data_IF_755615087295
#
_entry.id   IF_755615087295
#
_cell.length_a   1.000
_cell.length_b   1.000
_cell.length_c   1.000
_cell.angle_alpha   90.00
_cell.angle_beta   90.00
_cell.angle_gamma   90.00
#
_symmetry.space_group_name_H-M   'P 1'
#
loop_
_entity.id
_entity.type
_entity.pdbx_description
1 polymer ?
#
# COMPACT_ATOMS: atom_id res chain seq x y z
N UNK A 1 -16.43 1.68 4.04
CA UNK A 1 -16.70 2.12 3.16
C UNK A 1 -17.74 1.21 2.43
N UNK A 2 -18.98 1.53 1.47
CA UNK A 2 -19.49 0.60 1.02
C UNK A 2 -18.79 0.24 -0.68
N UNK A 3 -19.73 -0.49 -1.45
CA UNK A 3 -18.91 -0.67 -2.69
C UNK A 3 -19.35 0.29 -3.98
N UNK A 4 -20.51 1.29 -3.84
CA UNK A 4 -20.87 1.80 -4.57
C UNK A 4 -19.62 3.35 -4.63
N UNK A 5 -19.47 3.70 -3.66
CA UNK A 5 -18.36 4.72 -3.03
C UNK A 5 -17.04 4.40 -3.26
N UNK A 6 -16.54 3.26 -2.99
CA UNK A 6 -15.21 2.74 -3.34
C UNK A 6 -15.15 2.59 -4.62
N UNK A 7 -15.50 2.67 -5.62
CA UNK A 7 -15.64 2.64 -7.50
C UNK A 7 -16.21 3.56 -7.39
N UNK A 8 -17.16 4.81 -7.21
CA UNK A 8 -16.86 6.05 -7.57
C UNK A 8 -15.84 6.74 -7.25
N UNK A 9 -15.15 6.77 -6.30
CA UNK A 9 -14.08 7.45 -5.62
C UNK A 9 -12.99 6.71 -6.14
N UNK A 10 -12.75 5.63 -6.42
CA UNK A 10 -11.17 4.84 -7.45
C UNK A 10 -11.42 5.05 -8.79
N UNK A 11 -12.67 5.00 -8.99
CA UNK A 11 -12.63 5.27 -10.73
C UNK A 11 -12.42 6.74 -10.96
N UNK A 12 -12.82 7.90 -10.22
CA UNK A 12 -12.56 9.59 -10.54
C UNK A 12 -11.37 9.33 -10.00
N UNK A 13 -11.15 8.98 -9.12
CA UNK A 13 -9.56 8.84 -8.55
C UNK A 13 -8.56 9.10 -10.28
N UNK A 14 -8.94 7.67 -10.50
CA UNK A 14 -8.61 6.88 -11.45
C UNK A 14 -8.09 7.71 -13.01
N UNK A 15 -9.36 7.95 -13.29
CA UNK A 15 -9.26 9.07 -14.49
C UNK A 15 -8.59 10.44 -14.03
N UNK A 16 -8.81 11.15 -13.07
CA UNK A 16 -8.03 12.48 -13.02
C UNK A 16 -6.32 12.29 -12.89
N UNK A 17 -5.77 10.81 -12.72
CA UNK A 17 -4.46 10.84 -12.20
C UNK A 17 -4.34 9.95 -13.80
N UNK A 18 -4.68 10.07 -14.75
CA UNK A 18 -4.50 9.11 -15.58
C UNK A 18 -3.32 9.54 -16.45
N UNK A 19 -3.31 11.69 -16.53
CA UNK A 19 -2.08 11.93 -17.42
C UNK A 19 -0.92 11.57 -16.64
N UNK A 20 -1.10 11.72 -15.10
CA UNK A 20 0.17 11.55 -14.75
C UNK A 20 0.67 10.09 -14.04
N UNK A 21 -0.26 9.30 -14.10
CA UNK A 21 -0.09 7.69 -14.61
C UNK A 21 0.78 7.65 -16.32
N UNK A 22 0.33 8.25 -16.72
CA UNK A 22 1.11 7.86 -18.18
C UNK A 22 2.55 8.52 -17.91
N UNK A 23 2.30 9.51 -17.98
CA UNK A 23 3.79 10.33 -17.28
C UNK A 23 4.53 9.32 -16.95
N UNK A 24 4.62 9.10 -15.55
CA UNK A 24 4.75 7.58 -14.87
C UNK A 24 5.00 6.78 -15.59
N UNK A 25 4.55 6.24 -16.20
CA UNK A 25 4.82 4.96 -16.50
C UNK A 25 5.94 5.05 -18.02
N UNK A 26 5.62 6.05 -18.91
CA UNK A 26 6.79 6.93 -19.69
C UNK A 26 8.43 6.79 -18.72
N UNK A 27 8.31 7.40 -17.93
CA UNK A 27 9.97 7.50 -17.26
C UNK A 27 10.37 5.98 -16.74
N UNK A 28 9.35 5.52 -16.00
CA UNK A 28 10.28 4.06 -15.50
C UNK A 28 10.21 3.21 -17.06
N UNK A 29 9.84 3.49 -18.12
CA UNK A 29 10.08 2.84 -19.15
C UNK A 29 11.64 2.99 -20.13
N UNK A 30 11.45 4.48 -19.81
CA UNK A 30 13.04 4.91 -20.34
C UNK A 30 13.85 4.90 -19.61
N UNK A 31 13.74 4.46 -18.30
CA UNK A 31 14.70 4.60 -17.21
C UNK A 31 15.72 2.98 -17.91
N UNK A 32 15.19 2.22 -17.96
CA UNK A 32 15.62 0.88 -17.80
C UNK A 32 15.23 0.28 -19.37
N UNK A 33 14.19 0.10 -19.79
CA UNK A 33 13.39 -0.46 -20.83
C UNK A 33 12.37 -1.94 -20.13
N UNK A 34 12.57 -1.86 -18.70
CA UNK A 34 11.51 -3.21 -18.21
C UNK A 34 10.18 -2.87 -17.84
N UNK A 35 9.16 -3.86 -17.23
CA UNK A 35 8.28 -3.59 -16.79
C UNK A 35 7.50 -2.22 -16.43
N UNK A 36 6.68 -1.47 -16.59
CA UNK A 36 5.95 -0.42 -16.02
C UNK A 36 5.49 -0.99 -14.56
N UNK A 37 4.86 -1.73 -14.80
CA UNK A 37 4.23 -2.28 -13.45
C UNK A 37 4.56 -3.25 -12.75
N UNK A 38 4.83 -3.32 -11.71
CA UNK A 38 5.04 -4.22 -10.75
C UNK A 38 3.76 -4.79 -9.69
N UNK A 39 3.99 -5.99 -10.20
CA UNK A 39 2.59 -7.21 -9.31
C UNK A 39 3.41 -7.90 -8.46
N UNK A 40 2.46 -7.48 -7.36
CA UNK A 40 3.08 -8.61 -5.77
C UNK A 40 1.61 -9.34 -4.99
N UNK A 41 1.43 -10.32 -5.42
CA UNK A 41 0.60 -11.35 -4.31
C UNK A 41 0.67 -10.86 -2.85
N UNK A 42 -0.05 -10.62 -2.53
CA UNK A 42 -1.00 -10.39 -1.07
C UNK A 42 -2.30 -10.56 -0.65
N UNK A 43 -2.46 -10.82 0.80
CA UNK A 43 -3.61 -10.77 1.53
C UNK A 43 -4.71 -10.36 1.23
N UNK A 44 -5.73 -9.80 0.62
CA UNK A 44 -7.09 -9.55 0.76
C UNK A 44 -7.91 -9.94 1.85
N UNK A 45 -9.28 -9.48 2.07
CA UNK A 45 -10.22 -10.29 2.80
C UNK A 45 -10.49 -11.77 2.97
N UNK A 46 -10.50 -11.95 4.12
CA UNK A 46 -11.08 -13.88 4.19
C UNK A 46 -9.64 -14.64 3.79
N UNK A 47 -8.32 -13.92 4.04
CA UNK A 47 -7.02 -14.71 3.53
C UNK A 47 -7.22 -15.09 2.29
N UNK A 48 -7.79 -14.47 1.47
CA UNK A 48 -7.62 -14.79 -0.21
C UNK A 48 -6.49 -13.89 -1.11
N UNK A 49 -5.69 -14.69 -1.90
CA UNK A 49 -4.74 -14.11 -2.41
C UNK A 49 -5.32 -12.82 -3.53
N UNK A 50 -4.53 -11.74 -4.11
CA UNK A 50 -4.54 -10.91 -4.80
C UNK A 50 -3.41 -10.46 -5.19
N UNK A 51 -3.31 -9.99 -6.94
CA UNK A 51 -1.98 -8.92 -7.01
C UNK A 51 -2.21 -7.67 -6.60
N UNK A 52 -1.52 -6.83 -5.66
CA UNK A 52 -0.88 -5.75 -5.94
C UNK A 52 -0.54 -5.00 -6.72
N UNK A 53 -1.51 -3.80 -7.47
CA UNK A 53 -0.44 -3.25 -8.75
C UNK A 53 0.01 -2.03 -7.87
N UNK A 54 1.11 -1.97 -8.71
CA UNK A 54 1.96 -0.54 -8.34
C UNK A 54 3.23 -0.26 -9.76
N UNK A 55 3.37 0.97 -9.75
CA UNK A 55 4.23 1.55 -10.57
C UNK A 55 5.91 0.82 -10.40
N UNK A 56 6.42 0.41 -11.38
CA UNK A 56 7.50 0.08 -10.68
C UNK A 56 9.17 1.04 -10.49
N UNK A 57 9.22 0.43 -9.13
CA UNK A 57 10.46 1.91 -8.57
C UNK A 57 11.67 1.26 -8.40
N UNK A 58 11.81 0.10 -8.60
CA UNK A 58 13.19 -0.67 -8.33
C UNK A 58 13.67 -1.22 -9.86
N UNK A 59 14.89 -1.75 -9.64
CA UNK A 59 15.84 -2.17 -11.31
C UNK A 59 14.99 -3.63 -11.19
N UNK A 60 14.73 -4.29 -12.45
CA UNK A 60 14.73 -5.98 -12.92
C UNK A 60 14.86 -6.76 -11.67
N UNK A 61 14.29 -7.56 -11.19
CA UNK A 61 15.05 -8.28 -10.20
C UNK A 61 15.46 -8.18 -8.65
N UNK A 62 15.12 -7.13 -8.39
CA UNK A 62 15.19 -6.25 -7.29
C UNK A 62 15.01 -7.25 -6.00
N UNK A 63 13.73 -7.95 -6.05
CA UNK A 63 13.37 -8.57 -4.82
C UNK A 63 14.32 -9.79 -4.74
N UNK A 64 15.20 -10.34 -5.75
CA UNK A 64 16.30 -11.68 -5.65
C UNK A 64 17.75 -10.91 -4.88
N UNK A 65 17.93 -9.39 -4.69
CA UNK A 65 18.73 -8.85 -4.35
C UNK A 65 18.92 -8.17 -3.34
N UNK A 66 20.33 -8.15 -2.69
CA UNK A 66 20.61 -7.58 -1.34
C UNK A 66 19.46 -7.81 -0.20
N UNK A 67 18.53 -6.84 0.20
CA UNK A 67 17.57 -6.95 1.55
C UNK A 67 16.63 -7.66 1.21
N UNK A 68 15.93 -8.24 -0.32
CA UNK A 68 14.88 -9.25 -0.63
C UNK A 68 13.67 -8.50 -0.84
N UNK A 69 12.59 -8.57 -0.08
CA UNK A 69 11.53 -8.00 -0.20
C UNK A 69 11.69 -6.52 1.04
N UNK A 70 12.57 -6.76 1.47
CA UNK A 70 12.76 -5.17 2.99
C UNK A 70 13.19 -4.06 1.88
N UNK A 71 12.72 -3.11 2.52
CA UNK A 71 13.69 -1.95 1.59
C UNK A 71 13.80 -0.89 2.57
N UNK A 72 15.21 -0.36 2.68
CA UNK A 72 16.30 0.06 3.59
C UNK A 72 16.41 1.53 2.48
N UNK A 73 16.87 2.83 4.08
CA UNK A 73 16.62 4.24 3.18
C UNK A 73 18.26 4.31 2.34
N UNK A 74 17.83 4.37 1.61
CA UNK A 74 18.85 4.87 0.61
C UNK A 74 18.87 3.46 -0.46
N UNK A 75 18.16 3.06 -0.11
CA UNK A 75 18.44 1.40 -0.96
C UNK A 75 19.06 1.33 -2.62
N UNK A 76 20.04 0.94 -2.90
CA UNK A 76 20.33 1.41 -4.28
C UNK A 76 19.44 0.59 -5.65
N UNK A 77 18.33 -0.20 -5.21
CA UNK A 77 18.10 -0.76 -6.27
C UNK A 77 16.82 0.03 -6.55
N UNK A 78 16.68 1.19 -6.01
CA UNK A 78 15.46 2.20 -6.08
C UNK A 78 16.25 3.27 -7.16
N UNK A 79 15.01 3.27 -8.76
CA UNK A 79 15.99 3.76 -9.81
C UNK A 79 15.17 5.10 -9.24
N UNK A 80 16.41 6.43 -10.45
CA UNK A 80 15.95 7.96 -10.57
C UNK A 80 14.77 7.97 -10.14
N UNK A 81 13.67 7.50 -11.70
CA UNK A 81 12.31 8.00 -11.64
C UNK A 81 11.58 7.14 -10.42
N UNK A 82 12.11 6.17 -10.18
CA UNK A 82 11.21 5.22 -8.48
C UNK A 82 11.22 5.92 -7.36
N UNK A 83 12.08 6.92 -7.18
CA UNK A 83 12.74 7.60 -6.20
C UNK A 83 11.67 9.11 -6.14
N UNK A 84 11.59 9.86 -6.93
CA UNK A 84 10.48 10.59 -7.24
C UNK A 84 9.12 10.18 -7.25
N UNK A 85 8.68 9.16 -8.09
CA UNK A 85 7.43 8.42 -7.77
C UNK A 85 7.20 8.06 -6.05
N UNK A 86 8.06 7.29 -5.39
CA UNK A 86 7.62 7.17 -3.88
C UNK A 86 7.48 7.90 -3.29
N UNK A 87 8.29 9.16 -3.77
CA UNK A 87 8.26 10.43 -2.70
C UNK A 87 7.38 11.08 -2.67
N UNK A 88 6.52 11.01 -3.83
CA UNK A 88 4.89 11.60 -4.18
C UNK A 88 3.89 10.67 -4.13
N UNK A 89 4.44 9.42 -3.62
CA UNK A 89 3.18 7.91 -3.82
C UNK A 89 2.57 8.07 -4.83
N UNK A 90 3.00 8.39 -5.89
CA UNK A 90 2.94 8.38 -7.38
C UNK A 90 2.72 6.31 -7.52
N UNK A 91 3.53 5.73 -7.03
CA UNK A 91 4.00 4.64 -7.44
C UNK A 91 2.62 3.72 -7.11
N UNK A 92 1.83 4.28 -5.91
CA UNK A 92 0.65 3.58 -5.01
C UNK A 92 -0.92 3.41 -6.29
N UNK A 93 -1.00 4.72 -6.77
CA UNK A 93 -1.92 4.84 -7.91
C UNK A 93 -2.72 3.69 -8.89
N UNK A 94 -1.79 3.18 -8.67
CA UNK A 94 -2.24 1.37 -9.69
C UNK A 94 -3.13 0.73 -8.68
N UNK A 95 -3.15 0.69 -7.37
CA UNK A 95 -4.32 0.04 -6.51
C UNK A 95 -5.80 0.52 -6.89
N UNK A 96 -5.84 2.01 -7.39
CA UNK A 96 -6.88 2.25 -7.56
C UNK A 96 -7.72 1.24 -8.37
N UNK A 97 -7.02 0.76 -9.27
CA UNK A 97 -7.70 -0.13 -10.22
C UNK A 97 -7.97 -1.84 -9.67
N UNK A 98 -6.93 -2.03 -8.33
CA UNK A 98 -7.50 -3.23 -7.66
C UNK A 98 -8.50 -2.64 -6.75
N UNK A 99 -9.20 -1.24 -6.14
CA UNK A 99 -10.54 -0.80 -5.77
C UNK A 99 -11.55 -1.36 -6.99
N UNK A 100 -10.69 -0.46 -7.74
CA UNK A 100 -11.98 -0.82 -9.26
C UNK A 100 -12.71 -2.51 -9.36
N UNK A 101 -11.83 -3.33 -9.46
CA UNK A 101 -11.68 -4.64 -9.41
C UNK A 101 -12.69 -5.20 -8.30
N UNK A 102 -12.44 -4.41 -6.96
CA UNK A 102 -13.38 -4.99 -5.74
C UNK A 102 -12.08 -5.96 -4.76
N UNK A 103 -11.15 -6.21 -5.35
CA UNK A 103 -10.21 -6.71 -4.73
C UNK A 103 -9.61 -5.92 -3.09
N UNK A 104 -9.84 -4.56 -3.38
CA UNK A 104 -9.18 -3.20 -2.11
C UNK A 104 -10.13 -2.75 -2.40
N UNK A 105 -10.27 -1.79 -1.11
CA UNK A 105 -11.49 -0.43 -0.80
C UNK A 105 -10.23 0.59 -0.52
N UNK A 106 -11.08 2.12 -0.91
CA UNK A 106 -10.41 3.10 -0.44
C UNK A 106 -9.09 2.89 0.94
N UNK A 107 -10.66 2.66 2.17
CA UNK A 107 -9.99 2.60 3.00
C UNK A 107 -10.21 1.46 4.12
N UNK A 108 -8.83 1.15 4.37
CA UNK A 108 -8.43 -0.52 5.16
C UNK A 108 -7.65 -0.47 5.74
N UNK A 109 -7.45 -2.10 6.01
CA UNK A 109 -5.91 -2.39 6.71
C UNK A 109 -5.10 -2.37 4.99
N UNK A 110 -3.69 -1.71 5.67
CA UNK A 110 -2.66 -2.35 4.59
C UNK A 110 -2.47 -3.59 4.08
N UNK A 111 -2.30 -3.76 2.78
CA UNK A 111 -2.48 -5.31 2.40
C UNK A 111 -0.88 -6.05 2.93
N UNK A 112 -0.85 -7.05 3.20
CA UNK A 112 0.29 -7.79 3.77
C UNK A 112 0.60 -8.97 2.83
N UNK A 113 1.88 -9.57 2.97
CA UNK A 113 2.37 -10.91 2.92
C UNK A 113 2.03 -11.30 3.41
N UNK A 114 1.81 -13.03 2.65
CA UNK A 114 1.20 -14.27 3.11
C UNK A 114 2.21 -14.87 4.22
N UNK A 115 3.29 -14.82 4.26
CA UNK A 115 4.37 -15.18 5.58
C UNK A 115 4.23 -14.45 6.36
N UNK A 116 3.77 -13.10 6.77
CA UNK A 116 2.99 -12.21 7.63
C UNK A 116 1.91 -12.76 8.04
N UNK A 117 1.13 -13.10 7.61
CA UNK A 117 -0.28 -13.12 7.96
C UNK A 117 -0.05 -14.59 8.69
N UNK A 118 0.90 -15.63 8.42
CA UNK A 118 0.82 -16.79 8.71
C UNK A 118 1.32 -16.98 10.24
N UNK A 119 1.98 -15.69 10.67
CA UNK A 119 2.29 -15.91 11.91
C UNK A 119 1.12 -14.71 12.66
N UNK A 120 0.32 -14.27 12.72
CA UNK A 120 -0.96 -13.91 12.82
C UNK A 120 -1.22 -14.71 13.53
N UNK A 121 -1.38 -14.27 15.34
CA UNK A 121 -2.85 -15.03 16.49
C UNK A 121 -4.03 -14.49 15.99
N UNK A 122 -4.97 -15.20 16.70
CA UNK A 122 -6.27 -15.12 16.71
C UNK A 122 -7.36 -13.67 16.45
N UNK A 123 -6.40 -12.73 17.48
CA UNK A 123 -6.88 -11.58 17.43
C UNK A 123 -6.51 -10.57 16.32
N UNK A 124 -5.12 -11.18 15.78
CA UNK A 124 -4.83 -9.89 14.28
C UNK A 124 -5.22 -10.50 13.26
N UNK A 125 -5.82 -11.53 12.96
CA UNK A 125 -6.33 -12.46 12.03
C UNK A 125 -8.03 -11.51 12.03
N UNK A 126 -8.26 -10.69 12.58
CA UNK A 126 -9.36 -9.74 12.70
C UNK A 126 -9.24 -9.12 11.07
N UNK A 127 -8.11 -8.40 11.07
CA UNK A 127 -7.72 -7.26 9.90
C UNK A 127 -7.70 -7.87 8.62
N UNK A 128 -8.13 -9.17 8.65
CA UNK A 128 -8.95 -9.88 6.99
C UNK A 128 -10.28 -9.92 7.32
N UNK A 129 -10.91 -9.46 8.69
CA UNK A 129 -12.54 -9.62 8.22
C UNK A 129 -12.78 -8.43 7.28
N UNK A 130 -11.98 -7.44 6.90
CA UNK A 130 -12.33 -6.52 5.44
C UNK A 130 -11.73 -6.69 4.28
N UNK A 131 -11.86 -6.10 3.44
CA UNK A 131 -11.09 -5.87 2.44
C UNK A 131 -9.92 -4.53 2.96
N UNK A 132 -8.36 -5.05 2.14
CA UNK A 132 -7.08 -4.02 2.53
C UNK A 132 -7.35 -2.65 1.75
N UNK A 133 -7.02 -1.45 1.99
CA UNK A 133 -6.91 -0.34 1.82
C UNK A 133 -5.73 0.43 1.29
N UNK A 134 -6.03 1.08 0.45
CA UNK A 134 -5.47 2.00 -0.04
C UNK A 134 -4.64 3.22 1.02
N UNK A 135 -5.59 3.83 1.67
CA UNK A 135 -5.47 4.68 3.40
C UNK A 135 -6.27 3.63 4.20
N UNK A 136 -5.35 4.06 5.83
CA UNK A 136 -6.36 3.34 6.57
C UNK A 136 -5.60 3.85 7.85
N UNK A 137 -6.76 3.30 8.85
CA UNK A 137 -6.17 3.85 10.34
C UNK A 137 -4.94 3.78 10.99
N UNK A 138 -4.02 3.17 10.43
CA UNK A 138 -2.47 2.89 10.90
C UNK A 138 -1.61 3.58 9.93
N UNK A 139 -2.44 3.63 8.54
CA UNK A 139 -1.63 4.94 8.03
C UNK A 139 -1.79 5.88 8.09
N UNK A 140 -2.53 6.67 8.41
CA UNK A 140 -3.09 7.81 9.09
C UNK A 140 -2.38 8.23 10.65
N UNK A 141 -1.86 7.46 11.38
CA UNK A 141 -1.32 7.38 12.55
C UNK A 141 -0.44 7.22 12.89
N UNK A 142 0.45 7.02 12.11
CA UNK A 142 2.33 6.74 12.16
C UNK A 142 3.01 5.95 10.93
N UNK A 143 1.75 5.45 10.19
CA UNK A 143 2.97 4.27 9.08
C UNK A 143 3.79 3.61 9.39
N UNK A 144 4.76 4.12 8.52
CA UNK A 144 6.02 3.25 9.09
C UNK A 144 6.96 3.50 10.38
N UNK A 145 6.83 4.75 11.21
CA UNK A 145 7.23 4.57 11.91
C UNK A 145 6.63 4.10 13.71
N UNK A 146 5.61 3.25 13.23
CA UNK A 146 5.57 2.80 14.73
C UNK A 146 5.53 1.54 13.97
N UNK A 147 6.17 0.66 15.40
CA UNK A 147 6.30 -0.96 15.53
C UNK A 147 5.21 -2.10 14.28
N UNK A 148 5.60 -2.62 14.54
CA UNK A 148 4.80 -3.66 13.45
C UNK A 148 3.44 -4.28 14.16
N UNK A 149 3.42 -4.86 15.12
CA UNK A 149 2.77 -4.76 16.32
C UNK A 149 1.46 -3.85 16.67
N UNK A 150 2.21 -2.49 16.84
CA UNK A 150 1.14 -1.72 17.02
C UNK A 150 0.46 -1.29 15.88
N UNK A 151 0.76 -1.17 14.12
CA UNK A 151 0.12 -1.10 13.00
C UNK A 151 -0.99 -2.51 13.09
N UNK A 152 -0.88 -3.40 13.25
CA UNK A 152 -1.74 -4.59 13.69
C UNK A 152 -2.84 -4.10 14.60
N UNK A 153 -2.29 -3.80 15.52
CA UNK A 153 -3.67 -3.28 16.48
C UNK A 153 -4.08 -2.24 16.00
N UNK A 154 -3.60 -1.10 15.67
CA UNK A 154 -4.64 0.34 14.69
C UNK A 154 -5.25 -0.43 14.13
N UNK A 155 -5.18 -1.44 13.32
CA UNK A 155 -5.62 -2.30 11.50
C UNK A 155 -6.78 -2.99 13.09
N UNK A 156 -6.75 -3.47 13.35
CA UNK A 156 -7.53 -4.64 13.99
C UNK A 156 -8.87 -3.57 15.23
N UNK A 157 -8.29 -2.53 15.68
CA UNK A 157 -8.83 -1.32 16.05
C UNK A 157 -9.91 -0.71 14.74
N UNK A 158 -9.60 -0.61 13.71
CA UNK A 158 -10.21 0.02 12.78
C UNK A 158 -11.51 -0.92 12.59
N UNK A 159 -11.52 -2.09 12.55
CA UNK A 159 -11.87 -3.47 11.96
C UNK A 159 -13.38 -3.28 12.50
N UNK A 160 -12.95 -3.30 14.14
CA UNK A 160 -13.84 -3.32 15.36
C UNK A 160 -15.00 -2.26 15.44
N UNK A 161 -14.20 -0.62 15.22
CA UNK A 161 -14.92 0.35 15.31
C UNK A 161 -15.66 1.27 13.91
N UNK A 162 -15.46 0.43 12.92
CA UNK A 162 -15.79 1.38 11.51
C UNK A 162 -17.18 1.71 11.50
N UNK A 163 -17.04 2.80 10.88
CA UNK A 163 -18.37 3.86 10.68
C UNK A 163 -18.25 5.14 9.51
N UNK A 164 -19.43 5.22 9.29
CA UNK A 164 -18.89 6.50 7.91
C UNK A 164 -18.24 7.42 8.41
N UNK A 165 -18.44 7.80 9.78
CA UNK A 165 -17.47 9.27 10.60
C UNK A 165 -16.02 8.89 10.35
N UNK A 166 -15.77 7.85 10.91
CA UNK A 166 -14.02 7.39 11.08
C UNK A 166 -13.72 7.14 9.59
N UNK A 167 -14.27 6.78 8.56
CA UNK A 167 -13.98 6.62 7.14
C UNK A 167 -13.37 8.14 6.46
N UNK A 168 -14.39 9.52 7.25
CA UNK A 168 -13.89 10.17 6.71
C UNK A 168 -13.01 10.79 7.25
N UNK A 169 -12.91 10.80 8.31
CA UNK A 169 -11.53 11.61 9.33
C UNK A 169 -10.59 10.74 8.83
N UNK A 170 -10.30 9.22 8.30
CA UNK A 170 -9.21 8.70 7.44
C UNK A 170 -9.22 9.75 5.98
N UNK A 171 -10.09 9.78 5.76
CA UNK A 171 -9.84 10.57 4.11
C UNK A 171 -8.93 11.99 4.58
N UNK A 172 -9.96 12.92 5.72
CA UNK A 172 -8.93 14.27 5.46
C UNK A 172 -8.08 14.22 6.16
N UNK A 173 -7.37 13.08 6.47
CA UNK A 173 -6.44 12.93 7.20
C UNK A 173 -5.19 12.50 6.05
N UNK A 174 -5.91 11.29 5.71
CA UNK A 174 -4.81 11.08 4.01
C UNK A 174 -3.65 11.98 3.34
N UNK A 175 -3.91 13.43 3.17
CA UNK A 175 -3.30 14.04 2.50
C UNK A 175 -1.82 14.35 3.11
N UNK A 176 -2.32 14.72 4.45
CA UNK A 176 -1.29 15.31 5.51
C UNK A 176 -0.16 13.59 6.15
N UNK A 177 -0.76 12.55 5.70
CA UNK A 177 -0.52 11.22 6.12
C UNK A 177 0.90 11.01 4.68
N UNK A 178 0.65 11.51 3.49
CA UNK A 178 0.98 11.22 2.13
C UNK A 178 1.78 12.43 1.76
N UNK A 179 1.73 13.36 2.28
CA UNK A 179 2.85 14.72 2.53
C UNK A 179 4.02 15.11 3.65
N UNK A 180 3.63 14.63 4.76
CA UNK A 180 3.75 15.15 6.23
C UNK A 180 4.83 13.99 6.36
N UNK A 181 5.46 13.12 6.28
CA UNK A 181 6.39 12.02 6.43
C UNK A 181 7.56 12.15 5.73
N UNK A 182 8.54 11.90 6.14
CA UNK A 182 9.86 11.75 5.82
C UNK A 182 9.31 10.00 5.23
N UNK A 183 9.62 9.91 3.85
CA UNK A 183 9.68 8.69 3.88
C UNK A 183 10.86 8.06 3.94
N UNK A 184 10.39 7.30 4.97
CA UNK A 184 10.98 5.91 5.75
C UNK A 184 10.85 4.57 4.97
N UNK A 185 11.51 4.32 4.01
CA UNK A 185 11.44 2.70 3.72
C UNK A 185 10.80 2.13 4.51
N UNK A 186 9.84 0.88 3.99
CA UNK A 186 9.03 0.09 4.68
C UNK A 186 10.52 -0.70 6.13
N UNK A 187 10.74 -0.35 6.78
CA UNK A 187 11.66 -0.58 7.32
C UNK A 187 11.17 -2.45 7.65
N UNK A 188 11.65 -3.04 7.14
CA UNK A 188 11.68 -4.44 8.62
C UNK A 188 10.05 -4.91 7.75
N UNK A 189 9.83 -6.53 7.02
CA UNK A 189 8.70 -7.03 7.62
C UNK A 189 9.60 -7.39 8.58
N UNK A 190 8.74 -8.41 9.65
CA UNK A 190 8.80 -8.94 11.08
C UNK A 190 10.23 -9.31 10.60
N UNK A 191 11.07 -9.33 11.59
CA UNK A 191 12.81 -9.78 12.31
C UNK A 191 11.84 -10.32 13.52
N UNK A 192 11.95 -11.68 13.73
CA UNK A 192 11.73 -12.53 14.58
C UNK A 192 12.53 -12.09 15.88
N UNK A 193 13.10 -10.97 16.01
CA UNK A 193 13.64 -10.13 17.23
C UNK A 193 13.22 -8.86 17.49
N UNK A 194 11.73 -9.19 18.43
CA UNK A 194 11.43 -7.88 19.17
C UNK A 194 10.59 -8.33 19.59
#
# INVERSE_FOLDING_TARGET
>A
MNRAADVALAGSALVLASPFLALAALAVKLEDGGPVLYRQTRVGRDGADFELLKLRTMVVGAETMGAGLSVNRGDSRITRAGRLLRRLSLDELPQLWNVVRGEMSVIGPRPTLRYQVEQYDERQRHRLDVKPGITGWAQVNGRAELPWADRIELDVWYVEHRSPSLDLRILARTPRALFGGTYKGETGGWTSES
#
